data_IF_782425391622
#
_entry.id   IF_782425391622
#
_cell.length_a   1.000
_cell.length_b   1.000
_cell.length_c   1.000
_cell.angle_alpha   90.00
_cell.angle_beta   90.00
_cell.angle_gamma   90.00
#
_symmetry.space_group_name_H-M   'P 1'
#
loop_
_entity.id
_entity.type
_entity.pdbx_description
1 polymer ?
#
# COMPACT_ATOMS: atom_id res chain seq x y z
N UNK A 1 9.59 -9.16 -12.38
CA UNK A 1 8.39 -8.90 -11.57
C UNK A 1 7.29 -7.72 -11.30
N UNK A 2 6.38 -7.82 -11.99
CA UNK A 2 5.46 -7.07 -12.23
C UNK A 2 4.97 -6.02 -10.83
N UNK A 3 4.64 -4.86 -11.32
CA UNK A 3 3.59 -4.05 -9.78
C UNK A 3 2.53 -5.28 -9.47
N UNK A 4 1.75 -5.96 -9.97
CA UNK A 4 0.75 -6.78 -9.29
C UNK A 4 1.39 -7.99 -8.74
N UNK A 5 2.39 -8.48 -9.11
CA UNK A 5 2.69 -9.79 -8.63
C UNK A 5 3.78 -8.89 -7.25
N UNK A 6 4.02 -8.16 -7.12
CA UNK A 6 4.57 -7.65 -6.00
C UNK A 6 4.12 -7.05 -4.93
N UNK A 7 2.63 -6.11 -5.07
CA UNK A 7 1.46 -6.41 -4.52
C UNK A 7 0.49 -7.84 -4.00
N UNK A 8 0.97 -8.84 -4.97
CA UNK A 8 0.54 -10.37 -4.25
C UNK A 8 1.29 -11.15 -3.60
N UNK A 9 3.12 -10.72 -3.70
CA UNK A 9 3.50 -11.47 -2.50
C UNK A 9 3.12 -10.32 -0.95
N UNK A 10 2.96 -8.99 -1.00
CA UNK A 10 2.83 -8.31 0.08
C UNK A 10 1.31 -8.42 0.56
N UNK A 11 0.56 -8.95 -0.01
CA UNK A 11 -1.11 -9.84 0.35
C UNK A 11 -0.79 -10.77 1.31
N UNK A 12 0.23 -11.62 0.57
CA UNK A 12 1.09 -12.97 1.29
C UNK A 12 1.26 -12.81 2.30
N UNK A 13 1.81 -12.00 2.57
CA UNK A 13 2.80 -11.59 4.03
C UNK A 13 4.24 -11.52 3.67
N UNK A 14 4.53 -11.53 2.18
CA UNK A 14 6.40 -11.52 1.93
C UNK A 14 6.19 -10.23 2.01
N UNK A 15 7.28 -9.64 3.21
CA UNK A 15 7.68 -8.42 3.57
C UNK A 15 9.22 -8.30 3.34
N UNK A 16 9.91 -7.92 2.40
CA UNK A 16 11.15 -7.91 2.44
C UNK A 16 11.60 -6.76 3.93
N UNK A 17 10.83 -5.69 4.03
CA UNK A 17 10.94 -4.19 4.53
C UNK A 17 9.13 -4.11 6.04
N UNK A 18 9.76 -5.22 6.93
CA UNK A 18 8.53 -5.12 7.12
C UNK A 18 8.34 -3.88 8.47
N UNK A 19 8.94 -3.08 8.47
CA UNK A 19 9.19 -1.87 9.37
C UNK A 19 8.66 -0.51 8.24
N UNK A 20 8.65 -1.10 6.71
CA UNK A 20 8.37 -0.03 5.79
C UNK A 20 6.43 -0.24 5.57
N UNK A 21 6.22 1.11 5.06
CA UNK A 21 4.84 0.95 4.38
C UNK A 21 4.74 0.16 3.12
N UNK A 22 3.69 -0.08 2.45
CA UNK A 22 3.36 -0.40 1.22
C UNK A 22 4.48 -0.10 0.10
N UNK A 23 4.68 0.95 -0.09
CA UNK A 23 5.42 1.92 -1.18
C UNK A 23 7.01 1.16 -1.05
N UNK A 24 7.14 1.40 0.79
CA UNK A 24 8.80 0.49 0.41
C UNK A 24 9.05 -0.53 0.32
N UNK A 25 8.03 -1.72 0.71
CA UNK A 25 7.93 -2.97 0.20
C UNK A 25 7.55 -3.12 -1.25
N UNK A 26 7.16 -2.31 -1.90
CA UNK A 26 6.58 -2.53 -3.67
C UNK A 26 8.59 -2.23 -4.02
N UNK A 27 8.36 -1.36 -3.93
CA UNK A 27 10.08 -0.30 -4.27
C UNK A 27 11.22 -1.63 -4.30
N UNK A 28 10.99 -2.46 -3.14
CA UNK A 28 11.98 -3.85 -2.71
C UNK A 28 11.89 -5.01 -3.45
N UNK A 29 10.57 -5.31 -3.93
CA UNK A 29 10.13 -6.25 -4.69
C UNK A 29 10.23 -6.10 -6.32
N UNK A 30 10.42 -5.07 -6.39
CA UNK A 30 10.05 -4.33 -7.80
C UNK A 30 11.32 -4.04 -7.87
N UNK A 31 12.70 -3.76 -7.46
CA UNK A 31 13.81 -3.84 -7.36
C UNK A 31 14.09 -3.96 -8.75
N UNK A 32 15.03 -3.29 -9.60
CA UNK A 32 15.03 -3.94 -10.80
C UNK A 32 14.24 -3.88 -12.28
N UNK A 33 12.79 -3.71 -12.04
CA UNK A 33 11.90 -3.24 -12.98
C UNK A 33 11.37 -1.87 -13.35
N UNK A 34 11.75 -1.51 -14.12
CA UNK A 34 11.16 0.60 -14.66
C UNK A 34 10.44 0.62 -14.70
N UNK A 35 9.23 -0.20 -15.01
CA UNK A 35 7.82 0.65 -14.66
C UNK A 35 7.33 0.92 -13.40
N UNK A 36 7.56 1.13 -12.35
CA UNK A 36 7.05 2.10 -11.27
C UNK A 36 7.10 3.44 -11.47
N UNK A 37 7.41 4.50 -12.24
CA UNK A 37 7.36 5.48 -13.07
C UNK A 37 6.13 6.32 -13.38
N UNK A 38 4.82 5.55 -13.61
CA UNK A 38 3.58 6.33 -13.69
C UNK A 38 2.73 6.31 -12.36
N UNK A 39 3.02 7.68 -11.73
CA UNK A 39 2.81 8.06 -10.18
C UNK A 39 1.03 8.04 -10.34
N UNK A 40 0.19 7.59 -11.38
CA UNK A 40 -0.94 8.44 -11.87
C UNK A 40 -2.12 7.34 -11.06
N UNK A 41 -1.62 5.62 -11.79
CA UNK A 41 -2.35 4.40 -10.83
C UNK A 41 -2.24 4.86 -9.41
N UNK A 42 -1.30 4.95 -8.85
CA UNK A 42 -1.26 4.79 -7.35
C UNK A 42 -2.31 5.87 -6.53
N UNK A 43 -2.13 6.96 -7.12
CA UNK A 43 -2.73 7.92 -6.71
C UNK A 43 -4.62 7.93 -6.93
N UNK A 44 -4.52 7.53 -8.07
CA UNK A 44 -5.93 7.50 -8.69
C UNK A 44 -6.31 5.90 -8.18
N UNK A 45 -5.75 5.29 -7.62
CA UNK A 45 -6.71 3.79 -6.67
C UNK A 45 -6.43 4.52 -5.11
N UNK A 46 -5.52 4.90 -4.97
CA UNK A 46 -5.75 5.79 -3.14
C UNK A 46 -6.83 6.73 -3.91
N UNK A 47 -7.13 7.32 -4.08
CA UNK A 47 -8.64 8.41 -4.43
C UNK A 47 -10.01 6.94 -4.13
N UNK A 48 -9.54 6.47 -5.13
CA UNK A 48 -11.03 5.23 -4.97
C UNK A 48 -11.18 4.42 -4.04
N UNK A 49 -10.04 4.65 -3.03
CA UNK A 49 -10.54 3.75 -1.71
C UNK A 49 -11.20 4.54 -0.67
N UNK A 50 -12.33 3.92 -0.11
CA UNK A 50 -13.17 4.50 0.48
C UNK A 50 -12.59 5.13 2.03
N UNK A 51 -11.22 4.64 2.22
CA UNK A 51 -10.41 5.01 4.00
C UNK A 51 -9.25 5.52 3.39
N UNK A 52 -9.36 6.19 2.28
CA UNK A 52 -8.54 6.93 1.75
C UNK A 52 -8.36 8.34 3.09
N UNK A 53 -7.19 8.80 3.56
CA UNK A 53 -7.12 9.48 4.95
C UNK A 53 -6.93 10.96 3.96
N UNK A 54 -6.79 11.45 2.24
CA UNK A 54 -6.50 12.34 1.58
C UNK A 54 -5.34 12.39 1.72
N UNK A 55 -4.16 12.28 2.37
CA UNK A 55 -2.69 12.04 2.23
C UNK A 55 -2.07 10.92 2.06
N UNK A 56 -1.40 11.58 0.58
CA UNK A 56 -0.88 10.36 -0.41
C UNK A 56 0.53 10.05 0.78
N UNK A 57 1.08 10.69 1.53
CA UNK A 57 2.77 9.95 2.12
C UNK A 57 1.94 9.27 3.16
N UNK A 58 0.66 9.49 3.56
CA UNK A 58 -0.02 7.98 4.92
C UNK A 58 -1.65 8.17 4.60
N UNK A 59 -1.62 7.60 3.62
CA UNK A 59 -2.90 6.81 3.13
C UNK A 59 -4.06 6.22 4.14
N UNK A 60 -3.47 5.33 4.96
CA UNK A 60 -4.46 4.70 5.70
C UNK A 60 -4.51 5.57 6.95
N UNK A 61 -5.54 5.07 7.46
CA UNK A 61 -6.25 5.77 8.50
C UNK A 61 -5.38 5.50 9.91
N UNK A 62 -5.43 6.65 10.89
CA UNK A 62 -4.90 5.68 12.25
C UNK A 62 -5.99 4.81 12.76
N UNK A 63 -5.54 3.83 13.36
CA UNK A 63 -6.84 3.02 14.16
C UNK A 63 -6.50 3.34 15.53
N UNK A 64 -5.68 4.00 16.29
CA UNK A 64 -5.53 4.72 17.27
C UNK A 64 -6.14 5.58 17.61
N UNK A 65 -7.11 6.33 18.19
CA UNK A 65 -7.20 7.68 18.61
C UNK A 65 -6.25 8.83 19.08
N UNK A 66 -5.42 8.24 19.34
CA UNK A 66 -4.05 9.21 20.19
C UNK A 66 -3.39 9.28 19.22
N UNK A 67 -3.15 8.66 18.10
CA UNK A 67 -2.21 9.39 17.05
C UNK A 67 -3.14 9.84 15.48
N UNK A 68 -2.60 10.37 15.34
CA UNK A 68 -2.92 10.83 13.32
C UNK A 68 -2.30 9.55 12.40
N UNK A 69 -2.52 9.51 11.12
CA UNK A 69 -1.88 8.33 10.09
C UNK A 69 -0.34 8.56 10.42
N UNK A 70 0.71 9.80 10.56
CA UNK A 70 1.78 9.76 10.44
C UNK A 70 2.31 9.52 11.71
N UNK A 71 1.76 9.51 12.83
CA UNK A 71 2.42 9.05 14.29
C UNK A 71 2.20 7.70 14.24
N UNK A 72 0.63 7.40 14.16
CA UNK A 72 0.88 5.91 14.20
C UNK A 72 1.91 5.11 12.93
N UNK A 73 2.32 5.72 12.10
CA UNK A 73 3.27 5.24 10.99
C UNK A 73 4.75 5.29 12.16
N UNK A 74 4.95 6.44 11.80
CA UNK A 74 5.94 6.08 12.73
C UNK A 74 6.59 6.10 14.15
N UNK A 75 5.41 6.09 15.26
CA UNK A 75 5.50 5.59 16.38
C UNK A 75 5.64 4.38 16.93
N UNK A 76 4.24 3.64 16.19
CA UNK A 76 4.24 1.81 16.49
C UNK A 76 5.37 1.17 15.44
N UNK A 77 5.54 1.49 14.48
CA UNK A 77 6.12 0.37 13.04
C UNK A 77 5.97 -0.86 12.88
N UNK A 78 4.59 -0.97 13.95
CA UNK A 78 3.84 -2.63 13.63
C UNK A 78 3.07 -2.42 12.33
N UNK A 79 3.20 -2.10 11.45
CA UNK A 79 2.45 -1.16 10.43
C UNK A 79 1.85 -2.86 9.69
N UNK A 80 2.21 -3.91 10.06
CA UNK A 80 1.49 -5.28 9.20
C UNK A 80 1.50 -6.13 10.42
N UNK A 81 0.81 -5.74 11.07
CA UNK A 81 0.16 -6.84 12.36
C UNK A 81 -1.49 -5.81 13.26
N UNK A 82 -2.65 -6.52 13.94
CA UNK A 82 -3.39 -5.91 14.21
C UNK A 82 -3.87 -5.31 12.78
N UNK A 83 -4.85 -4.35 13.54
CA UNK A 83 -5.95 -3.50 13.08
C UNK A 83 -5.17 -2.36 12.06
N UNK A 84 -4.21 -2.34 12.10
CA UNK A 84 -3.51 -1.26 11.09
C UNK A 84 -2.98 -2.68 9.94
N UNK A 85 -2.42 -3.52 10.18
CA UNK A 85 -1.74 -4.92 9.25
C UNK A 85 -3.22 -5.09 8.74
N UNK A 86 -4.75 -5.57 8.85
CA UNK A 86 -5.45 -5.98 8.57
C UNK A 86 -5.89 -4.18 7.23
N UNK A 87 -5.90 -2.93 7.74
CA UNK A 87 -6.18 -1.90 6.47
C UNK A 87 -5.15 -1.48 5.54
N UNK A 88 -3.78 -2.30 5.58
CA UNK A 88 -2.82 -2.45 4.72
C UNK A 88 -3.41 -3.17 4.04
N UNK A 89 -3.60 -4.69 4.43
CA UNK A 89 -3.70 -5.89 3.53
C UNK A 89 -5.05 -5.47 2.86
N UNK A 90 -6.30 -4.87 3.33
CA UNK A 90 -7.77 -3.98 2.43
C UNK A 90 -6.71 -3.18 1.49
N UNK A 91 -6.21 -2.46 1.86
CA UNK A 91 -5.66 -1.51 0.64
C UNK A 91 -4.94 -2.31 -0.11
N UNK A 92 -3.78 -3.10 0.17
CA UNK A 92 -2.86 -3.84 -1.30
C UNK A 92 -3.95 -4.64 -2.32
N UNK A 93 -5.12 -5.06 -1.22
CA UNK A 93 -6.12 -5.95 -2.77
C UNK A 93 -7.30 -4.95 -3.06
N UNK A 94 -7.14 -3.79 -2.76
CA UNK A 94 -8.01 -2.29 -3.12
C UNK A 94 -6.88 -2.34 -4.82
N UNK A 95 -5.78 -2.25 -4.37
CA UNK A 95 -4.53 -1.94 -5.35
C UNK A 95 -4.38 -2.88 -6.68
N UNK A 96 -4.73 -4.24 -6.08
CA UNK A 96 -4.48 -4.92 -7.04
C UNK A 96 -5.63 -5.33 -8.13
N UNK A 97 -7.27 -5.36 -7.44
CA UNK A 97 -8.21 -4.74 -8.14
C UNK A 97 -8.01 -3.69 -9.07
N UNK A 98 -7.61 -2.85 -8.84
CA UNK A 98 -7.53 -1.41 -9.63
C UNK A 98 -6.65 -1.56 -10.52
N UNK A 99 -5.72 -2.05 -10.29
CA UNK A 99 -4.63 -2.47 -11.15
C UNK A 99 -5.30 -3.63 -12.69
N UNK A 100 -5.49 -4.37 -12.46
CA UNK A 100 -6.16 -5.75 -12.61
C UNK A 100 -7.33 -4.98 -13.80
N UNK A 101 -8.45 -3.63 -12.94
CA UNK A 101 -9.18 -3.13 -14.03
C UNK A 101 -8.84 -2.25 -14.86
N UNK A 102 -7.45 -1.75 -14.71
CA UNK A 102 -6.68 -0.94 -16.01
C UNK A 102 -6.58 -1.55 -17.16
N UNK A 103 -5.52 -2.88 -16.89
CA UNK A 103 -5.40 -3.74 -18.24
C UNK A 103 -6.88 -4.39 -19.40
N UNK A 104 -7.99 -4.68 -18.20
CA UNK A 104 -8.86 -4.61 -19.01
C UNK A 104 -9.56 -3.77 -19.99
N UNK A 105 -9.31 -2.44 -19.32
CA UNK A 105 -10.10 -1.15 -20.63
C UNK A 105 -8.89 -0.79 -21.80
N UNK A 106 -7.45 -1.42 -22.45
CA UNK A 106 -6.85 -1.04 -22.89
C UNK A 106 -6.95 -2.33 -24.02
#
# INVERSE_FOLDING_TARGET
MSIIEALREIYLGNLPRPVYGICGNINKLAEGYSDLVNHDWWRKALISWDKFTGDFNYPIPATNKKYNPSEQYNKTKQLWSGKQGELRKELVNHLIKFTEGLDKNE
#
